data_IF_032808254671
#
_entry.id   IF_032808254671
#
_cell.length_a   1.000
_cell.length_b   1.000
_cell.length_c   1.000
_cell.angle_alpha   90.00
_cell.angle_beta   90.00
_cell.angle_gamma   90.00
#
_symmetry.space_group_name_H-M   'P 1'
#
loop_
_entity.id
_entity.type
_entity.pdbx_description
1 polymer ?
#
# COMPACT_ATOMS: atom_id res chain seq x y z
N UNK A 1 37.55 -2.71 23.01
CA UNK A 1 35.97 -2.15 22.20
C UNK A 1 35.91 -0.62 21.82
N UNK A 2 36.00 -1.00 20.48
CA UNK A 2 35.30 0.53 20.36
C UNK A 2 33.79 0.61 20.29
N UNK A 3 34.08 2.05 20.62
CA UNK A 3 32.33 2.38 21.01
C UNK A 3 31.93 2.66 20.18
N UNK A 4 30.21 1.89 20.32
CA UNK A 4 29.34 2.32 19.33
C UNK A 4 29.22 3.66 18.61
N UNK A 5 29.65 3.65 17.72
CA UNK A 5 29.49 4.83 16.70
C UNK A 5 28.17 4.94 16.25
N UNK A 6 27.31 6.01 16.88
CA UNK A 6 25.84 6.53 16.44
C UNK A 6 25.95 6.80 14.96
N UNK A 7 25.03 6.01 14.28
CA UNK A 7 24.58 6.32 12.87
C UNK A 7 24.73 7.86 12.87
N UNK A 8 24.68 8.47 11.42
CA UNK A 8 25.02 9.61 11.06
C UNK A 8 23.74 10.17 10.82
N UNK A 9 22.38 9.14 10.60
CA UNK A 9 20.99 9.80 10.52
C UNK A 9 20.48 10.13 11.42
N UNK A 10 20.60 10.17 12.89
CA UNK A 10 20.09 10.35 13.97
C UNK A 10 20.75 12.00 14.22
N UNK A 11 22.12 11.88 13.86
CA UNK A 11 22.51 13.37 14.06
C UNK A 11 21.94 14.78 12.80
N UNK A 12 21.18 14.00 11.54
CA UNK A 12 21.11 14.70 10.86
C UNK A 12 19.56 14.98 10.89
N UNK A 13 19.33 13.78 11.80
CA UNK A 13 17.31 14.05 11.65
C UNK A 13 17.58 15.25 12.98
N UNK A 14 18.16 14.63 14.44
CA UNK A 14 18.05 15.93 15.17
C UNK A 14 18.84 17.11 14.96
N UNK A 15 19.37 17.70 13.34
CA UNK A 15 19.97 18.73 12.67
C UNK A 15 18.79 19.58 11.94
N UNK A 16 18.04 18.86 11.01
CA UNK A 16 16.57 19.04 10.68
C UNK A 16 16.05 19.27 11.55
N UNK A 17 15.58 18.61 12.80
CA UNK A 17 14.37 19.07 13.72
C UNK A 17 14.63 20.59 14.38
N UNK A 18 15.83 20.78 14.72
CA UNK A 18 16.46 21.94 15.16
C UNK A 18 16.10 23.62 14.00
N UNK A 19 16.36 22.74 13.11
CA UNK A 19 16.27 24.00 11.85
C UNK A 19 15.08 24.05 11.64
N UNK A 20 13.79 23.18 12.13
CA UNK A 20 12.58 23.15 11.50
C UNK A 20 12.03 24.12 12.94
N UNK A 21 12.29 23.48 14.01
CA UNK A 21 11.84 23.92 15.04
C UNK A 21 11.58 25.56 15.75
N UNK A 22 12.70 26.22 14.80
CA UNK A 22 12.43 27.69 14.63
C UNK A 22 10.83 28.57 14.33
N UNK A 23 10.40 28.03 13.30
CA UNK A 23 9.85 28.37 12.26
C UNK A 23 8.72 27.70 12.02
N UNK A 24 8.68 26.47 12.29
CA UNK A 24 7.65 25.54 11.86
C UNK A 24 7.14 25.74 10.33
N UNK A 25 5.78 24.97 10.51
CA UNK A 25 5.05 25.41 8.82
C UNK A 25 3.92 26.06 9.28
N UNK A 26 3.17 27.10 8.46
CA UNK A 26 1.98 27.77 8.92
C UNK A 26 0.74 26.91 8.05
N UNK A 27 -0.12 27.21 8.33
CA UNK A 27 -1.60 27.01 7.87
C UNK A 27 -2.01 28.14 6.90
N UNK A 28 -1.23 28.55 6.07
CA UNK A 28 -1.27 29.53 5.32
C UNK A 28 -2.49 29.61 3.95
N UNK A 29 -2.68 28.15 3.72
CA UNK A 29 -3.76 28.09 2.71
C UNK A 29 -5.30 27.27 3.36
N UNK A 30 -6.10 28.85 2.35
CA UNK A 30 -7.86 28.29 2.97
C UNK A 30 -8.62 27.44 2.08
N UNK A 31 -8.90 25.99 2.55
CA UNK A 31 -10.14 25.77 1.78
C UNK A 31 -11.34 26.34 1.38
N UNK A 32 -11.36 27.02 0.04
CA UNK A 32 -12.76 27.67 0.43
C UNK A 32 -14.34 27.35 0.64
N UNK A 33 -14.36 26.16 -0.16
CA UNK A 33 -15.44 25.20 0.02
C UNK A 33 -15.50 24.57 1.87
N UNK A 34 -14.98 24.51 2.43
CA UNK A 34 -14.83 23.96 3.42
C UNK A 34 -14.47 24.91 5.05
N UNK A 35 -14.01 25.72 4.25
CA UNK A 35 -13.72 27.18 5.46
C UNK A 35 -12.16 26.56 6.26
N UNK A 36 -11.56 25.70 6.12
CA UNK A 36 -10.46 25.27 7.17
C UNK A 36 -9.45 25.51 6.58
N UNK A 37 -8.18 25.52 7.26
CA UNK A 37 -6.82 26.07 6.84
C UNK A 37 -6.19 24.81 7.11
N UNK A 38 -5.52 25.07 5.36
CA UNK A 38 -4.20 23.56 5.66
C UNK A 38 -2.84 24.57 5.27
N UNK A 39 -2.67 23.14 5.24
CA UNK A 39 -0.98 23.15 4.50
C UNK A 39 -0.78 22.38 3.26
N UNK A 40 -0.22 23.12 2.21
CA UNK A 40 0.04 22.57 1.16
C UNK A 40 0.78 21.90 0.87
N UNK A 41 0.96 20.81 0.57
CA UNK A 41 2.42 19.95 -0.05
C UNK A 41 3.56 20.50 -0.52
N UNK A 42 3.36 21.84 -1.38
CA UNK A 42 4.70 22.63 -1.48
C UNK A 42 4.89 23.39 -0.56
N UNK A 43 4.46 23.74 0.12
CA UNK A 43 4.76 24.40 1.63
C UNK A 43 5.63 23.87 2.60
N UNK A 44 5.45 22.30 2.62
CA UNK A 44 5.90 21.38 2.97
C UNK A 44 7.30 21.22 2.37
N UNK A 45 7.59 20.95 1.18
CA UNK A 45 8.75 21.13 0.57
C UNK A 45 9.47 21.77 0.27
N UNK A 46 8.79 23.23 0.11
CA UNK A 46 9.66 24.56 0.03
C UNK A 46 10.43 25.05 1.83
N UNK A 47 10.01 24.39 2.86
CA UNK A 47 10.42 24.48 3.70
C UNK A 47 11.67 23.41 4.40
N UNK A 48 11.25 22.11 4.11
CA UNK A 48 11.81 21.02 4.69
C UNK A 48 13.17 20.92 3.63
N UNK A 49 13.03 21.29 2.11
CA UNK A 49 14.02 21.07 1.33
C UNK A 49 15.42 21.50 1.54
N UNK A 50 15.61 22.93 1.92
CA UNK A 50 16.70 23.57 2.44
C UNK A 50 17.31 22.71 3.80
N UNK A 51 16.60 22.60 4.82
CA UNK A 51 17.09 22.08 6.44
C UNK A 51 17.55 20.31 6.15
N UNK A 52 16.47 19.61 5.35
CA UNK A 52 17.37 18.54 4.33
C UNK A 52 18.86 18.80 4.13
N UNK A 53 18.57 18.93 3.32
CA UNK A 53 20.10 19.79 2.60
C UNK A 53 20.91 20.18 3.08
N UNK A 54 21.32 20.93 4.03
CA UNK A 54 21.90 21.69 5.17
C UNK A 54 22.54 20.32 6.15
N UNK A 55 21.40 19.76 6.54
CA UNK A 55 21.70 18.10 7.27
C UNK A 55 22.64 17.04 6.46
N UNK A 56 22.55 17.04 5.29
CA UNK A 56 22.89 16.09 4.42
C UNK A 56 22.05 14.81 4.87
N UNK A 57 20.90 15.13 4.58
CA UNK A 57 19.80 14.12 4.83
C UNK A 57 18.86 14.09 3.59
N UNK A 58 18.31 12.75 3.09
CA UNK A 58 17.30 12.44 2.06
C UNK A 58 16.37 11.64 2.61
N UNK A 59 14.92 12.03 2.05
CA UNK A 59 13.28 11.74 2.54
C UNK A 59 13.37 11.29 1.27
N UNK A 60 13.65 9.74 0.97
CA UNK A 60 13.34 8.68 0.01
C UNK A 60 11.66 8.40 0.29
N UNK A 61 10.61 8.04 -0.69
CA UNK A 61 9.52 7.38 -0.13
C UNK A 61 9.50 6.23 -1.25
N UNK A 62 8.74 5.15 -0.71
CA UNK A 62 8.34 3.78 -1.12
C UNK A 62 7.45 3.11 -0.63
N UNK A 63 6.44 3.26 -2.25
CA UNK A 63 5.32 2.64 -1.80
C UNK A 63 5.28 1.17 -1.45
N UNK A 64 4.60 0.93 -0.16
CA UNK A 64 4.43 -0.73 -0.15
C UNK A 64 3.31 -0.83 -0.59
N UNK A 65 2.31 -0.20 -0.53
CA UNK A 65 1.07 -0.72 -1.26
C UNK A 65 0.09 0.36 -1.15
N UNK A 66 -0.71 -0.14 -2.43
CA UNK A 66 -2.39 1.06 -2.31
C UNK A 66 -3.53 0.58 -2.65
N UNK A 67 -4.23 0.47 -2.33
CA UNK A 67 -5.89 0.31 -2.27
C UNK A 67 -6.34 1.39 -2.96
N UNK A 68 -7.38 1.43 -3.92
CA UNK A 68 -8.29 1.91 -4.58
C UNK A 68 -9.28 1.63 -4.67
N UNK A 69 -10.49 2.54 -3.62
CA UNK A 69 -12.19 2.12 -3.79
C UNK A 69 -12.74 2.73 -4.48
N UNK A 70 -13.67 2.59 -5.45
CA UNK A 70 -14.75 3.30 -6.06
C UNK A 70 -16.12 3.40 -5.02
N UNK A 71 -16.18 4.88 -4.65
CA UNK A 71 -17.73 5.35 -4.17
C UNK A 71 -18.52 6.26 -5.02
N UNK A 72 -20.15 6.06 -5.48
CA UNK A 72 -20.75 7.20 -5.80
C UNK A 72 -21.50 8.42 -4.98
N UNK A 73 -21.04 9.78 -6.01
CA UNK A 73 -21.86 10.74 -5.54
C UNK A 73 -23.00 10.65 -5.46
N UNK A 74 -23.52 12.02 -4.74
CA UNK A 74 -25.14 12.18 -4.40
C UNK A 74 -25.91 12.26 -6.29
N UNK A 75 -24.77 12.91 -6.77
CA UNK A 75 -25.41 13.23 -8.14
C UNK A 75 -25.21 12.18 -9.24
N UNK A 76 -24.38 10.78 -8.78
CA UNK A 76 -23.99 10.16 -10.01
C UNK A 76 -22.90 9.69 -10.58
N UNK A 77 -21.53 10.88 -9.84
CA UNK A 77 -20.69 10.51 -10.51
C UNK A 77 -19.55 9.69 -9.60
N UNK A 78 -18.62 9.30 -10.11
CA UNK A 78 -17.81 8.41 -9.53
C UNK A 78 -16.67 9.17 -8.57
N UNK A 79 -16.41 8.57 -7.23
CA UNK A 79 -15.23 9.11 -6.24
C UNK A 79 -14.58 7.98 -6.49
N UNK A 80 -12.88 8.25 -6.14
CA UNK A 80 -11.81 7.53 -6.13
C UNK A 80 -11.95 7.58 -4.82
N UNK A 81 -11.39 6.66 -3.88
CA UNK A 81 -10.87 6.88 -2.27
C UNK A 81 -9.33 5.75 -2.23
N UNK A 82 -8.33 6.70 -2.38
CA UNK A 82 -7.18 6.55 -2.19
C UNK A 82 -6.65 5.97 -0.62
N UNK A 83 -5.66 4.75 -0.40
CA UNK A 83 -4.83 4.77 0.77
C UNK A 83 -4.04 4.05 0.42
N UNK A 84 -2.88 4.62 0.60
CA UNK A 84 -1.07 4.16 -0.04
C UNK A 84 -0.24 3.96 1.50
N UNK A 85 0.21 3.38 1.65
CA UNK A 85 1.23 2.47 2.67
C UNK A 85 2.47 3.18 2.25
N UNK A 86 3.49 4.39 2.88
CA UNK A 86 4.64 4.62 2.21
C UNK A 86 5.99 4.64 3.36
N UNK A 87 6.75 4.00 2.76
CA UNK A 87 7.57 3.88 3.57
C UNK A 87 9.15 4.84 3.36
N UNK A 88 9.13 5.74 4.39
CA UNK A 88 10.42 6.68 3.59
C UNK A 88 11.52 7.00 4.43
N UNK A 89 12.18 5.93 3.97
CA UNK A 89 14.03 5.96 4.57
C UNK A 89 14.70 7.52 4.19
N UNK A 90 15.14 7.37 5.37
CA UNK A 90 16.02 8.82 6.06
C UNK A 90 17.34 8.44 5.49
N UNK A 91 17.76 8.89 4.89
CA UNK A 91 19.49 8.32 4.74
C UNK A 91 20.29 9.78 4.90
N UNK A 92 21.58 9.21 5.30
CA UNK A 92 22.33 10.50 5.58
C UNK A 92 23.60 10.24 4.47
N UNK A 93 23.63 11.25 3.70
CA UNK A 93 24.25 11.57 2.79
C UNK A 93 26.52 11.26 3.56
N UNK A 94 26.27 11.21 4.57
CA UNK A 94 27.93 11.27 5.39
C UNK A 94 28.02 9.83 4.82
N UNK A 95 27.52 8.49 6.06
CA UNK A 95 27.75 7.38 6.09
C UNK A 95 26.59 6.66 5.20
N UNK A 96 25.99 6.52 4.86
CA UNK A 96 24.57 5.88 4.27
C UNK A 96 23.76 5.31 5.24
N UNK A 97 23.79 5.81 6.68
CA UNK A 97 22.76 5.12 7.36
C UNK A 97 21.77 5.66 7.71
N UNK A 98 20.85 4.59 7.86
CA UNK A 98 19.13 4.68 7.31
C UNK A 98 18.35 4.58 8.47
N UNK A 99 17.30 5.17 8.62
CA UNK A 99 15.96 5.18 9.53
C UNK A 99 14.76 5.10 8.67
N UNK A 100 13.95 3.83 8.91
CA UNK A 100 12.62 4.43 8.09
C UNK A 100 11.49 4.37 8.93
N UNK A 101 10.53 4.93 8.47
CA UNK A 101 9.37 5.74 9.00
C UNK A 101 8.35 4.88 8.07
N UNK A 102 7.12 4.92 8.39
CA UNK A 102 6.07 4.51 7.77
C UNK A 102 5.22 5.54 7.84
N UNK A 103 4.12 5.89 6.45
CA UNK A 103 3.06 6.54 6.87
C UNK A 103 2.05 5.79 6.19
N UNK A 104 0.41 6.00 6.90
CA UNK A 104 -0.68 5.97 5.32
C UNK A 104 -0.51 7.17 5.09
N UNK A 105 -1.09 7.39 3.69
CA UNK A 105 -2.17 8.70 2.78
C UNK A 105 -3.36 8.53 2.47
N UNK A 106 -3.96 9.34 3.19
CA UNK A 106 -5.47 8.72 2.13
C UNK A 106 -6.17 9.94 1.67
N UNK A 107 -7.09 9.61 0.43
CA UNK A 107 -7.17 10.83 -0.58
C UNK A 107 -8.66 10.66 -1.18
N UNK A 108 -9.18 10.93 -1.42
CA UNK A 108 -10.45 10.82 -2.14
C UNK A 108 -10.78 11.99 -3.59
N UNK A 109 -11.05 11.67 -4.54
CA UNK A 109 -11.12 12.79 -5.63
C UNK A 109 -11.90 11.81 -6.69
N UNK A 110 -11.93 12.64 -7.29
CA UNK A 110 -13.67 13.02 -8.70
C UNK A 110 -12.64 12.40 -9.86
N UNK A 111 -11.54 12.44 -10.03
CA UNK A 111 -10.50 12.28 -11.33
C UNK A 111 -9.11 11.17 -11.07
N UNK A 112 -8.49 11.84 -11.90
CA UNK A 112 -7.22 10.95 -11.31
C UNK A 112 -6.24 11.19 -10.54
N UNK A 113 -6.64 12.05 -9.67
CA UNK A 113 -5.38 12.76 -8.48
C UNK A 113 -5.38 11.99 -7.50
N UNK A 114 -6.40 11.32 -6.95
CA UNK A 114 -6.40 10.50 -5.99
C UNK A 114 -5.25 10.07 -5.07
N UNK A 115 -4.80 9.01 -5.99
CA UNK A 115 -3.11 9.01 -5.59
C UNK A 115 -2.00 9.57 -5.34
N UNK A 116 -2.39 10.72 -6.30
CA UNK A 116 -1.33 11.49 -6.17
C UNK A 116 -1.73 12.34 -4.65
N UNK A 117 -2.87 12.98 -4.24
CA UNK A 117 -3.32 13.34 -2.85
C UNK A 117 -2.83 12.82 -2.21
N UNK A 118 -3.00 11.19 -1.82
CA UNK A 118 -2.75 9.82 -0.80
C UNK A 118 -1.16 10.45 -0.45
N UNK A 119 -0.30 10.49 -1.30
CA UNK A 119 0.72 10.42 -1.76
C UNK A 119 1.57 11.51 -0.73
N UNK A 120 0.54 12.64 -1.27
CA UNK A 120 1.29 13.58 -0.57
C UNK A 120 0.62 13.89 0.99
N UNK A 121 -0.61 13.52 1.18
CA UNK A 121 -0.61 13.20 2.32
C UNK A 121 0.31 12.33 3.51
N UNK A 122 0.83 11.30 2.73
CA UNK A 122 1.22 10.32 3.11
C UNK A 122 3.13 11.27 3.71
N UNK A 123 3.69 11.83 2.72
CA UNK A 123 4.43 12.64 3.09
C UNK A 123 4.43 13.81 4.02
N UNK A 124 3.44 14.56 3.99
CA UNK A 124 3.01 15.39 5.30
C UNK A 124 3.33 14.63 6.60
N UNK A 125 2.37 14.04 6.66
CA UNK A 125 2.41 13.23 7.77
C UNK A 125 3.54 12.78 8.16
N UNK A 126 4.50 11.72 7.40
CA UNK A 126 5.75 11.23 7.58
C UNK A 126 6.73 12.58 8.15
N UNK A 127 6.97 13.79 7.47
CA UNK A 127 7.63 14.70 7.89
C UNK A 127 7.33 15.06 9.02
N UNK A 128 6.46 15.52 9.29
CA UNK A 128 5.79 16.44 10.58
C UNK A 128 6.14 15.66 11.76
N UNK A 129 5.60 14.02 11.33
CA UNK A 129 5.93 13.25 12.55
C UNK A 129 7.62 13.05 12.96
N UNK A 130 7.96 12.59 11.54
CA UNK A 130 9.70 12.55 11.87
C UNK A 130 10.87 14.18 12.60
N UNK A 131 9.88 14.58 12.45
CA UNK A 131 10.84 15.78 12.44
C UNK A 131 10.18 16.87 13.36
N UNK A 132 8.87 16.80 13.88
CA UNK A 132 8.36 17.51 15.22
C UNK A 132 7.94 18.34 14.71
N UNK A 133 7.58 18.86 13.36
CA UNK A 133 7.69 20.38 13.18
C UNK A 133 6.52 20.88 13.57
N UNK A 134 7.32 22.32 14.61
CA UNK A 134 5.60 23.08 15.14
C UNK A 134 4.72 23.39 14.37
N UNK A 135 3.38 23.44 14.69
CA UNK A 135 2.03 23.62 13.74
C UNK A 135 1.87 25.50 14.13
N UNK A 136 1.74 25.94 13.63
CA UNK A 136 0.66 27.34 14.06
C UNK A 136 -0.40 26.86 13.89
N UNK A 137 -0.95 27.54 15.50
CA UNK A 137 -2.44 27.46 15.33
C UNK A 137 -3.17 25.81 16.21
N UNK A 138 -3.98 25.46 16.50
CA UNK A 138 -4.52 23.96 16.67
C UNK A 138 -4.50 23.11 15.92
N UNK A 139 -3.90 21.82 15.68
CA UNK A 139 -3.63 20.63 14.85
C UNK A 139 -4.25 19.74 15.69
N UNK A 140 -4.25 19.24 16.23
CA UNK A 140 -5.70 18.56 17.54
C UNK A 140 -6.20 18.06 16.66
N UNK A 141 -6.55 16.84 15.73
CA UNK A 141 -7.78 16.12 15.22
C UNK A 141 -9.20 15.94 16.24
N UNK A 142 -8.63 15.92 17.58
CA UNK A 142 -9.68 15.73 18.62
C UNK A 142 -10.34 16.91 18.58
N UNK A 143 -9.46 17.85 18.58
CA UNK A 143 -10.03 19.56 18.84
C UNK A 143 -11.41 19.95 18.42
N UNK A 144 -12.17 18.85 16.93
CA UNK A 144 -13.30 19.26 16.14
C UNK A 144 -13.41 18.04 15.83
N UNK A 145 -14.32 17.11 16.57
CA UNK A 145 -15.40 16.23 16.20
C UNK A 145 -16.42 16.56 15.25
N UNK A 146 -16.32 16.51 14.19
CA UNK A 146 -17.68 17.03 12.93
C UNK A 146 -18.73 16.13 13.75
N UNK A 147 -19.99 16.83 14.19
CA UNK A 147 -21.21 15.81 14.56
C UNK A 147 -21.47 15.24 13.24
N UNK A 148 -21.45 13.72 12.79
CA UNK A 148 -21.92 12.62 12.67
C UNK A 148 -22.98 13.08 11.26
N UNK A 149 -23.15 13.65 9.79
CA UNK A 149 -24.40 13.77 9.70
C UNK A 149 -25.43 13.21 10.13
N UNK A 150 -26.85 13.26 9.92
CA UNK A 150 -28.40 13.33 10.38
C UNK A 150 -28.31 11.61 9.41
N UNK A 151 -28.03 10.58 9.61
CA UNK A 151 -28.43 9.40 8.91
C UNK A 151 -29.46 9.57 8.17
N UNK A 152 -30.19 9.88 7.18
CA UNK A 152 -31.34 10.17 6.33
C UNK A 152 -31.48 8.66 5.68
N UNK A 153 -32.43 7.65 6.48
CA UNK A 153 -32.64 6.07 6.35
C UNK A 153 -32.66 5.35 7.23
N UNK A 154 -33.46 4.86 7.94
CA UNK A 154 -33.45 4.42 8.58
C UNK A 154 -33.06 2.67 8.70
N UNK A 155 -32.08 2.40 9.72
CA UNK A 155 -31.75 1.41 10.29
C UNK A 155 -31.92 1.00 11.67
N UNK A 156 -32.80 0.19 11.74
CA UNK A 156 -33.68 -0.14 13.20
C UNK A 156 -32.15 -0.42 14.19
N UNK A 157 -32.20 0.06 14.81
CA UNK A 157 -30.99 -0.12 15.84
C UNK A 157 -31.66 -1.22 16.70
N UNK A 158 -31.34 -2.95 16.45
CA UNK A 158 -31.41 -4.33 17.70
C UNK A 158 -30.25 -4.93 17.85
N UNK A 159 -29.31 -4.17 18.76
CA UNK A 159 -28.37 -4.82 18.95
C UNK A 159 -27.74 -3.66 19.91
N UNK A 160 -27.00 -4.05 21.18
CA UNK A 160 -25.68 -3.72 21.88
C UNK A 160 -24.52 -3.52 21.10
N UNK A 161 -23.88 -2.39 20.94
CA UNK A 161 -22.79 -2.17 20.69
C UNK A 161 -21.48 -3.98 21.03
N UNK A 162 -20.90 -4.50 20.44
CA UNK A 162 -20.50 -5.47 21.02
C UNK A 162 -19.44 -4.95 21.69
N UNK A 163 -18.66 -5.23 22.78
CA UNK A 163 -17.36 -4.78 23.74
C UNK A 163 -15.98 -5.09 22.79
N UNK A 164 -15.23 -4.20 22.62
CA UNK A 164 -14.07 -4.39 22.43
C UNK A 164 -13.96 -5.77 22.93
N UNK A 165 -13.71 -6.86 21.93
CA UNK A 165 -12.37 -7.67 22.20
C UNK A 165 -11.66 -7.62 21.07
N UNK A 166 -10.34 -8.55 21.77
CA UNK A 166 -9.13 -8.23 20.86
C UNK A 166 -9.46 -9.05 19.44
N UNK A 167 -9.19 -8.35 18.39
CA UNK A 167 -9.67 -9.22 17.21
C UNK A 167 -8.57 -9.96 16.81
N UNK A 168 -8.85 -11.29 17.28
CA UNK A 168 -8.40 -12.59 16.46
C UNK A 168 -8.48 -12.27 15.45
N UNK A 169 -7.06 -12.20 14.75
CA UNK A 169 -7.38 -12.31 12.71
C UNK A 169 -8.68 -12.95 12.23
N UNK A 170 -9.56 -12.07 11.36
CA UNK A 170 -10.32 -12.73 10.99
C UNK A 170 -9.72 -13.76 10.33
N UNK A 171 -10.01 -15.24 9.70
CA UNK A 171 -10.06 -15.98 9.02
C UNK A 171 -9.62 -15.59 7.42
N UNK A 172 -8.69 -15.56 6.95
CA UNK A 172 -8.64 -15.81 5.49
C UNK A 172 -9.98 -15.69 4.51
N UNK A 173 -10.61 -14.70 4.20
CA UNK A 173 -11.54 -14.96 2.91
C UNK A 173 -11.06 -16.58 2.41
N UNK A 174 -12.40 -17.49 2.80
CA UNK A 174 -12.25 -18.64 1.61
C UNK A 174 -12.03 -18.27 0.64
N UNK A 175 -10.91 -19.34 -0.25
CA UNK A 175 -10.59 -18.90 -1.60
C UNK A 175 -11.74 -19.06 -2.30
N UNK A 176 -12.20 -18.18 -3.26
CA UNK A 176 -12.97 -17.94 -4.26
C UNK A 176 -13.69 -19.09 -4.69
N UNK A 177 -14.24 -19.71 -4.86
CA UNK A 177 -14.48 -21.45 -5.55
C UNK A 177 -14.52 -21.00 -6.94
N UNK A 178 -13.95 -22.09 -7.60
CA UNK A 178 -13.43 -21.99 -9.30
C UNK A 178 -15.06 -22.28 -9.81
N UNK A 179 -15.03 -20.93 -10.99
CA UNK A 179 -16.69 -21.32 -11.30
C UNK A 179 -16.24 -22.60 -12.88
N UNK A 180 -17.41 -23.07 -12.96
CA UNK A 180 -17.33 -24.08 -13.86
C UNK A 180 -16.79 -23.36 -15.29
N UNK A 181 -17.44 -22.34 -15.32
CA UNK A 181 -16.70 -21.57 -16.55
C UNK A 181 -15.52 -20.98 -16.85
N UNK A 182 -14.64 -20.65 -15.12
CA UNK A 182 -13.31 -20.18 -15.39
C UNK A 182 -12.32 -21.60 -15.67
N UNK A 183 -12.97 -22.62 -14.84
CA UNK A 183 -12.25 -24.09 -15.14
C UNK A 183 -12.47 -24.69 -16.50
N UNK A 184 -13.57 -24.61 -17.46
CA UNK A 184 -13.61 -25.04 -18.94
C UNK A 184 -12.67 -24.41 -19.97
N UNK A 185 -12.47 -23.08 -19.43
CA UNK A 185 -12.06 -21.63 -20.48
C UNK A 185 -10.09 -22.34 -19.72
N UNK A 186 -9.87 -22.62 -18.93
CA UNK A 186 -8.41 -23.03 -18.26
C UNK A 186 -8.23 -24.54 -18.90
N UNK A 187 -8.97 -25.46 -18.74
CA UNK A 187 -8.70 -26.69 -19.19
C UNK A 187 -8.69 -26.51 -21.14
N UNK A 188 -9.56 -25.74 -21.44
CA UNK A 188 -9.27 -25.69 -22.67
C UNK A 188 -8.16 -24.89 -23.57
N UNK A 189 -7.01 -24.23 -22.49
CA UNK A 189 -6.03 -23.68 -22.78
C UNK A 189 -4.76 -25.22 -22.54
N UNK A 190 -5.05 -25.78 -21.78
CA UNK A 190 -4.37 -26.51 -21.68
C UNK A 190 -4.28 -27.36 -22.88
N UNK A 191 -5.10 -28.13 -23.03
CA UNK A 191 -5.41 -28.50 -24.28
C UNK A 191 -4.96 -28.24 -25.72
N UNK A 192 -4.81 -26.99 -25.60
CA UNK A 192 -4.27 -26.79 -27.13
C UNK A 192 -2.71 -26.69 -26.46
N UNK A 193 -2.33 -26.96 -25.26
CA UNK A 193 -0.75 -27.60 -24.97
C UNK A 193 -0.61 -28.75 -24.74
N UNK A 194 -1.22 -29.51 -25.12
CA UNK A 194 -0.97 -31.17 -24.76
C UNK A 194 -0.81 -30.98 -23.80
N UNK A 195 -1.81 -30.49 -22.24
CA UNK A 195 -1.58 -30.60 -21.02
C UNK A 195 -2.74 -31.12 -20.32
N UNK A 196 -2.51 -31.90 -19.62
CA UNK A 196 -3.74 -32.60 -18.86
C UNK A 196 -3.65 -31.27 -17.28
N UNK A 197 -4.71 -31.24 -16.73
CA UNK A 197 -5.15 -30.39 -15.17
C UNK A 197 -4.13 -30.53 -14.48
N UNK A 198 -4.28 -32.11 -14.26
CA UNK A 198 -3.53 -33.30 -13.22
C UNK A 198 -1.94 -33.01 -13.27
N UNK A 199 -1.35 -33.16 -14.91
CA UNK A 199 -0.30 -32.59 -14.80
C UNK A 199 0.18 -30.97 -14.31
N UNK A 200 -0.44 -30.36 -14.40
CA UNK A 200 -0.14 -28.72 -14.13
C UNK A 200 0.01 -28.67 -12.42
N UNK A 201 -1.41 -29.38 -12.27
CA UNK A 201 -1.28 -29.44 -10.25
C UNK A 201 -0.22 -30.09 -10.00
N UNK A 202 -0.29 -31.09 -10.45
CA UNK A 202 1.08 -31.68 -9.85
C UNK A 202 2.68 -31.01 -10.04
N UNK A 203 2.57 -29.85 -10.96
CA UNK A 203 3.82 -29.38 -11.03
C UNK A 203 3.92 -27.95 -10.23
N UNK A 204 2.76 -27.53 -10.19
CA UNK A 204 2.62 -26.13 -9.31
C UNK A 204 2.98 -26.66 -7.43
N UNK A 205 2.57 -28.16 -7.34
CA UNK A 205 2.72 -28.48 -5.93
C UNK A 205 3.94 -28.70 -5.75
N UNK A 206 5.30 -29.25 -6.98
CA UNK A 206 6.02 -29.57 -6.73
C UNK A 206 7.28 -28.33 -6.97
N UNK A 207 6.79 -27.21 -7.17
CA UNK A 207 7.44 -26.05 -7.16
C UNK A 207 6.72 -25.25 -5.80
N UNK A 208 5.94 -25.73 -5.14
CA UNK A 208 5.41 -25.09 -3.95
C UNK A 208 4.66 -24.16 -4.26
N UNK A 209 3.89 -24.03 -5.19
CA UNK A 209 2.94 -22.92 -5.51
C UNK A 209 1.27 -23.97 -5.24
N UNK A 210 0.12 -23.39 -4.67
CA UNK A 210 -1.14 -23.74 -4.92
C UNK A 210 -1.39 -25.03 -6.10
N UNK A 211 -2.59 -25.40 -5.90
CA UNK A 211 -3.15 -25.83 -7.24
C UNK A 211 -4.20 -24.82 -8.08
N UNK A 212 -4.02 -25.16 -9.46
CA UNK A 212 -4.67 -24.47 -10.52
C UNK A 212 -6.03 -23.73 -9.48
N UNK A 213 -6.68 -24.64 -9.11
CA UNK A 213 -8.56 -24.60 -8.63
C UNK A 213 -8.27 -23.73 -7.15
N UNK A 214 -6.90 -23.58 -6.66
CA UNK A 214 -6.88 -22.93 -5.25
C UNK A 214 -6.48 -21.38 -5.47
N UNK A 215 -5.88 -21.06 -6.71
CA UNK A 215 -5.66 -19.78 -7.29
C UNK A 215 -6.23 -19.05 -7.69
N UNK A 216 -6.03 -17.49 -7.77
CA UNK A 216 -6.43 -16.09 -8.22
C UNK A 216 -6.69 -16.25 -9.68
N UNK A 217 -8.01 -15.68 -10.26
CA UNK A 217 -7.25 -15.62 -12.24
C UNK A 217 -5.82 -15.18 -12.49
N UNK A 218 -5.78 -14.24 -11.59
CA UNK A 218 -4.19 -13.67 -12.15
C UNK A 218 -2.89 -14.72 -11.89
N UNK A 219 -3.36 -15.25 -11.35
CA UNK A 219 -1.70 -16.74 -10.37
C UNK A 219 -2.37 -17.43 -11.49
N UNK A 220 -3.37 -17.68 -12.32
CA UNK A 220 -3.73 -19.01 -13.02
C UNK A 220 -3.20 -18.29 -14.51
N UNK A 221 -3.58 -17.21 -14.73
CA UNK A 221 -3.32 -17.21 -16.44
C UNK A 221 -1.33 -16.62 -16.37
N UNK A 222 -0.60 -16.55 -15.32
CA UNK A 222 0.73 -16.30 -14.47
C UNK A 222 1.43 -17.84 -14.80
N UNK A 223 0.24 -18.64 -14.35
CA UNK A 223 0.90 -20.63 -15.18
C UNK A 223 0.82 -20.67 -16.73
N UNK A 224 -0.35 -20.39 -16.98
CA UNK A 224 -0.32 -20.44 -18.63
C UNK A 224 0.59 -19.68 -19.36
N UNK A 225 1.05 -18.53 -19.13
CA UNK A 225 2.46 -17.70 -19.55
C UNK A 225 2.93 -18.37 -19.47
N UNK A 226 3.77 -18.78 -18.10
CA UNK A 226 4.84 -19.52 -17.56
C UNK A 226 5.36 -20.92 -18.88
N UNK A 227 4.08 -21.35 -19.05
CA UNK A 227 3.90 -23.02 -19.60
C UNK A 227 4.06 -22.48 -21.04
N UNK A 228 3.81 -21.11 -21.74
CA UNK A 228 3.94 -21.18 -22.97
C UNK A 228 5.22 -20.56 -23.07
N UNK A 229 6.63 -19.89 -22.19
CA UNK A 229 7.49 -19.74 -21.88
C UNK A 229 8.38 -20.01 -21.29
N UNK A 230 9.55 -19.21 -20.67
CA UNK A 230 10.85 -20.28 -20.42
C UNK A 230 10.58 -21.43 -19.09
N UNK A 231 9.73 -21.88 -18.59
CA UNK A 231 9.48 -22.67 -17.83
C UNK A 231 8.71 -24.09 -18.47
N UNK A 232 8.66 -23.70 -19.40
CA UNK A 232 8.30 -25.15 -20.61
C UNK A 232 8.82 -26.36 -20.12
N UNK A 233 10.17 -25.74 -20.35
CA UNK A 233 11.13 -26.85 -20.31
C UNK A 233 11.67 -27.59 -18.83
N UNK A 234 11.36 -26.54 -17.59
CA UNK A 234 11.14 -27.34 -16.14
C UNK A 234 9.85 -28.40 -16.04
N UNK A 235 8.65 -27.76 -16.59
CA UNK A 235 7.39 -29.05 -17.10
C UNK A 235 7.60 -29.95 -17.64
N UNK A 236 8.19 -30.11 -18.39
CA UNK A 236 8.58 -31.25 -19.16
C UNK A 236 9.37 -32.26 -18.76
N UNK A 237 10.32 -31.75 -17.72
CA UNK A 237 11.23 -32.58 -16.96
C UNK A 237 10.68 -32.93 -15.95
N UNK A 238 9.49 -32.42 -15.44
CA UNK A 238 8.49 -33.12 -14.10
C UNK A 238 8.00 -33.79 -14.57
N UNK A 239 7.24 -33.94 -16.18
CA UNK A 239 6.48 -34.75 -16.53
C UNK A 239 7.32 -35.97 -17.04
N UNK A 240 8.55 -35.66 -17.35
CA UNK A 240 9.13 -37.12 -17.77
C UNK A 240 9.11 -37.83 -16.54
N UNK A 241 8.83 -36.76 -15.25
CA UNK A 241 9.38 -38.23 -13.67
C UNK A 241 8.28 -38.42 -13.43
N UNK A 242 6.80 -38.47 -13.77
CA UNK A 242 5.92 -39.08 -13.30
C UNK A 242 5.74 -40.06 -14.85
N UNK A 243 6.40 -40.22 -15.89
CA UNK A 243 5.96 -41.51 -16.97
C UNK A 243 7.36 -41.78 -17.23
N UNK A 244 7.71 -42.41 -16.26
CA UNK A 244 9.32 -43.27 -16.45
C UNK A 244 9.19 -44.11 -17.61
N UNK A 245 8.19 -44.62 -18.44
CA UNK A 245 8.34 -45.49 -19.19
C UNK A 245 7.79 -45.28 -20.49
N UNK A 246 8.34 -44.09 -20.88
CA UNK A 246 8.13 -43.87 -22.69
C UNK A 246 9.00 -44.50 -23.21
N UNK A 247 8.48 -45.88 -24.22
CA UNK A 247 9.09 -46.45 -25.03
C UNK A 247 8.54 -46.08 -26.68
N UNK A 248 9.66 -46.41 -26.96
CA UNK A 248 9.86 -45.04 -28.41
C UNK A 248 8.66 -45.24 -29.70
#
# INVERSE_FOLDING_TARGET
>A
MADPTIPHVYAAIVGVIRDMGADGIAKDRKNQQQGYSFRGIDDVYNALSPALAKNNLCMLPRVKSRIMTEGATKSGGTLFYVVCEVDFDLVSAVDGSKHTITAIGEAMDSADKATNKAMSAAYKYAAMQAFSIPTAGSNDADGHTPEPAPRQGGWQRNEPAPRWQERVPAPAPAPKQWSDNERKSFCAELDKLGLTYDDVAGWCESVGKPRPSEMEPAQRSAVLSALLGPARGKFDAFAATLNPTGTP
#
